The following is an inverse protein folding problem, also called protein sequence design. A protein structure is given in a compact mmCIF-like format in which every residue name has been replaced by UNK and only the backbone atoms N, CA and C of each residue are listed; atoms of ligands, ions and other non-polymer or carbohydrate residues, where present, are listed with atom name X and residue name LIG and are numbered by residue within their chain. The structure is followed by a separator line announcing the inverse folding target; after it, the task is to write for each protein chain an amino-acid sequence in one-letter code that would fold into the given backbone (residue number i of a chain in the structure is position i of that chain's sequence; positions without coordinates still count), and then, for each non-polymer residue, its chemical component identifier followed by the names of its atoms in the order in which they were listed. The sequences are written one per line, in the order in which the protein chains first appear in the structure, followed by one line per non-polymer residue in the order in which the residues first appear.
data_IF_613430407306
#
_entry.id   IF_613430407306
#
_cell.length_a   1.000
_cell.length_b   1.000
_cell.length_c   1.000
_cell.angle_alpha   90.00
_cell.angle_beta   90.00
_cell.angle_gamma   90.00
#
_symmetry.space_group_name_H-M   'P 1'
#
loop_
_entity.id
_entity.type
_entity.pdbx_description
1 polymer ?
#
# COMPACT_ATOMS: atom_id res chain seq x y z
N UNK A 1 -2.56 49.55 -23.50
CA UNK A 1 -3.46 50.31 -22.29
C UNK A 1 -4.51 49.74 -22.33
N UNK A 2 -4.76 48.70 -20.83
CA UNK A 2 -5.76 48.18 -20.14
C UNK A 2 -6.47 49.21 -19.87
N UNK A 3 -7.70 49.36 -20.14
CA UNK A 3 -9.07 50.01 -19.54
C UNK A 3 -8.81 50.27 -18.42
N UNK A 4 -9.16 51.56 -17.83
CA UNK A 4 -9.75 51.97 -16.48
C UNK A 4 -10.07 50.96 -15.83
N UNK A 5 -11.69 50.22 -16.52
CA UNK A 5 -12.25 49.30 -15.89
C UNK A 5 -11.41 47.89 -15.73
N UNK A 6 -10.31 47.68 -16.60
CA UNK A 6 -9.73 46.57 -16.63
C UNK A 6 -8.50 46.71 -15.06
N UNK A 7 -7.79 47.74 -15.14
CA UNK A 7 -7.27 47.93 -13.98
C UNK A 7 -8.09 47.75 -12.29
N UNK A 8 -8.98 48.45 -12.50
CA UNK A 8 -10.04 48.24 -11.04
C UNK A 8 -10.64 46.59 -11.34
N UNK A 9 -10.52 46.03 -12.07
CA UNK A 9 -10.70 44.35 -12.06
C UNK A 9 -9.32 43.61 -11.34
N UNK A 10 -8.19 43.74 -12.09
CA UNK A 10 -7.10 43.66 -11.16
C UNK A 10 -6.76 43.74 -9.72
N UNK A 11 -7.66 44.96 -9.75
CA UNK A 11 -7.34 45.38 -8.04
C UNK A 11 -8.21 44.54 -7.24
N UNK A 12 -9.76 44.54 -7.61
CA UNK A 12 -10.32 43.47 -7.27
C UNK A 12 -10.06 42.37 -7.14
N UNK A 13 -9.13 42.20 -7.54
CA UNK A 13 -8.37 40.35 -7.51
C UNK A 13 -7.18 40.13 -6.82
N UNK A 14 -6.43 41.78 -6.54
CA UNK A 14 -5.74 41.27 -5.38
C UNK A 14 -6.29 41.50 -4.06
N UNK A 15 -7.35 42.89 -3.78
CA UNK A 15 -7.98 42.50 -2.78
C UNK A 15 -8.91 41.41 -2.19
N UNK A 16 -9.28 40.74 -3.45
CA UNK A 16 -10.34 39.77 -2.86
C UNK A 16 -11.50 40.29 -2.41
N UNK A 17 -11.88 41.16 -4.15
CA UNK A 17 -13.14 42.06 -3.51
C UNK A 17 -14.24 41.59 -4.93
N UNK A 18 -15.30 40.48 -4.51
CA UNK A 18 -15.95 40.06 -5.04
C UNK A 18 -16.80 41.25 -5.93
N UNK A 19 -17.01 42.26 -5.10
CA UNK A 19 -18.10 43.39 -5.06
C UNK A 19 -17.45 44.15 -6.33
N UNK A 20 -16.62 44.75 -5.91
CA UNK A 20 -15.54 45.28 -6.71
C UNK A 20 -15.42 45.02 -8.57
N UNK A 21 -14.96 43.19 -8.73
CA UNK A 21 -14.63 42.91 -9.66
C UNK A 21 -16.36 42.91 -10.23
N UNK A 22 -17.70 42.49 -9.83
CA UNK A 22 -18.77 41.95 -10.71
C UNK A 22 -19.27 43.70 -11.12
N UNK A 23 -18.60 44.30 -10.12
CA UNK A 23 -19.20 46.34 -10.49
C UNK A 23 -18.04 46.65 -11.89
N UNK A 24 -16.71 46.20 -11.98
CA UNK A 24 -15.63 46.41 -13.49
C UNK A 24 -16.18 45.42 -14.17
N UNK A 25 -16.63 44.04 -14.22
CA UNK A 25 -17.47 43.33 -15.51
C UNK A 25 -18.49 44.14 -15.78
N UNK A 26 -19.92 44.41 -15.00
CA UNK A 26 -20.67 45.60 -15.32
C UNK A 26 -19.94 47.13 -16.07
N UNK A 27 -18.64 47.47 -15.56
CA UNK A 27 -18.49 49.04 -16.87
C UNK A 27 -17.81 48.65 -17.70
N UNK A 28 -17.79 46.93 -17.84
CA UNK A 28 -17.31 46.68 -19.50
C UNK A 28 -15.86 46.53 -19.14
N UNK A 29 -14.86 45.87 -17.69
CA UNK A 29 -13.60 45.25 -17.78
C UNK A 29 -13.85 43.87 -18.95
N UNK A 30 -12.48 43.65 -19.90
CA UNK A 30 -12.16 42.35 -20.66
C UNK A 30 -12.46 41.55 -19.28
N UNK A 31 -13.27 40.31 -19.45
CA UNK A 31 -12.86 38.93 -18.31
C UNK A 31 -11.51 38.74 -19.18
N UNK A 32 -10.95 38.46 -20.17
CA UNK A 32 -10.02 38.01 -20.59
C UNK A 32 -8.58 38.75 -20.79
N UNK A 33 -8.75 39.93 -19.93
CA UNK A 33 -7.90 40.89 -19.35
C UNK A 33 -6.54 40.28 -18.70
N UNK A 34 -5.15 40.65 -19.92
CA UNK A 34 -4.29 39.87 -19.39
C UNK A 34 -2.85 41.30 -18.92
N UNK A 35 -2.57 40.90 -17.68
CA UNK A 35 -1.83 41.95 -16.85
C UNK A 35 -0.17 42.13 -17.84
N UNK A 36 -0.17 43.45 -17.97
CA UNK A 36 1.07 43.67 -19.18
C UNK A 36 1.98 43.17 -18.44
N UNK A 37 2.66 43.32 -17.32
CA UNK A 37 4.15 42.80 -16.76
C UNK A 37 4.45 41.57 -16.94
N UNK A 38 2.92 40.49 -16.40
CA UNK A 38 2.95 39.40 -16.29
C UNK A 38 2.62 38.20 -17.21
N UNK A 39 1.87 39.11 -18.15
CA UNK A 39 1.46 38.47 -19.09
C UNK A 39 0.34 37.08 -18.95
N UNK A 40 -0.27 37.36 -17.79
CA UNK A 40 -1.07 36.58 -16.92
C UNK A 40 -2.87 36.81 -17.25
N UNK A 41 -3.62 36.54 -17.18
CA UNK A 41 -5.01 36.63 -17.46
C UNK A 41 -5.63 36.85 -16.27
N UNK A 42 -6.09 37.75 -15.95
CA UNK A 42 -7.08 38.36 -14.53
C UNK A 42 -7.64 36.76 -14.16
N UNK A 43 -8.42 35.86 -14.86
CA UNK A 43 -8.70 34.25 -14.59
C UNK A 43 -7.50 33.40 -13.97
N UNK A 44 -6.88 33.31 -14.76
CA UNK A 44 -5.29 33.13 -14.23
C UNK A 44 -4.48 33.53 -12.89
N UNK A 45 -4.52 34.88 -13.00
CA UNK A 45 -4.37 35.65 -11.45
C UNK A 45 -5.55 35.30 -10.13
N UNK A 46 -6.70 35.36 -10.64
CA UNK A 46 -7.63 35.06 -9.33
C UNK A 46 -7.54 33.74 -9.12
N UNK A 47 -7.54 32.54 -10.31
CA UNK A 47 -7.06 31.64 -9.41
C UNK A 47 -5.76 30.97 -8.79
N UNK A 48 -4.94 32.00 -9.23
CA UNK A 48 -3.78 31.65 -7.83
C UNK A 48 -3.90 32.06 -6.56
N UNK A 49 -4.65 33.17 -6.59
CA UNK A 49 -4.74 33.79 -5.20
C UNK A 49 -5.63 32.70 -4.38
N UNK A 50 -6.45 31.95 -5.51
CA UNK A 50 -7.78 31.07 -4.43
C UNK A 50 -9.44 32.05 -4.32
N UNK A 51 -9.67 33.07 -5.39
CA UNK A 51 -10.53 33.60 -5.36
C UNK A 51 -11.63 33.46 -5.97
N UNK A 52 -11.98 32.54 -5.31
CA UNK A 52 -13.29 31.28 -6.13
C UNK A 52 -14.69 32.30 -6.37
N UNK A 53 -15.23 33.11 -5.31
CA UNK A 53 -16.49 33.80 -6.04
C UNK A 53 -16.04 34.76 -7.06
N UNK A 54 -14.67 35.52 -7.45
CA UNK A 54 -14.04 36.14 -8.30
C UNK A 54 -14.03 35.11 -10.05
N UNK A 55 -13.28 33.76 -9.94
CA UNK A 55 -13.67 33.17 -10.39
C UNK A 55 -14.99 32.79 -10.95
N UNK A 56 -15.36 32.43 -10.60
CA UNK A 56 -16.87 32.16 -10.78
C UNK A 56 -17.49 33.44 -11.69
N UNK A 57 -17.52 34.70 -11.07
CA UNK A 57 -18.12 35.76 -12.01
C UNK A 57 -17.38 35.82 -13.69
N UNK A 58 -15.93 35.36 -13.34
CA UNK A 58 -15.49 35.55 -14.83
C UNK A 58 -15.77 34.78 -15.71
N UNK A 59 -15.66 33.75 -15.08
CA UNK A 59 -16.41 32.66 -15.83
C UNK A 59 -17.56 32.51 -16.71
N UNK A 60 -18.48 33.37 -15.84
CA UNK A 60 -20.05 33.69 -15.94
C UNK A 60 -20.04 34.74 -17.25
N UNK A 61 -18.88 35.36 -17.06
CA UNK A 61 -18.83 36.92 -17.80
C UNK A 61 -18.31 36.42 -19.29
N UNK A 62 -17.89 35.41 -19.47
CA UNK A 62 -17.40 34.26 -21.10
C UNK A 62 -15.90 34.21 -20.73
N UNK A 63 -15.39 34.63 -19.67
CA UNK A 63 -13.36 34.53 -19.66
C UNK A 63 -13.29 33.05 -20.00
N UNK A 64 -12.66 33.49 -20.93
CA UNK A 64 -11.40 31.72 -21.73
C UNK A 64 -10.83 31.33 -20.44
N UNK A 65 -11.36 29.94 -20.66
CA UNK A 65 -10.65 28.77 -20.05
C UNK A 65 -9.33 28.72 -19.93
N UNK A 66 -8.51 28.78 -20.90
CA UNK A 66 -7.22 28.93 -21.72
C UNK A 66 -6.37 30.01 -22.20
N UNK A 67 -6.02 30.95 -21.57
CA UNK A 67 -5.09 31.75 -20.90
C UNK A 67 -3.82 31.73 -20.74
N UNK A 68 -2.98 31.53 -22.24
CA UNK A 68 -1.61 31.15 -21.85
C UNK A 68 -0.85 32.19 -21.20
N UNK A 69 -0.49 32.05 -19.84
CA UNK A 69 0.34 32.88 -18.94
C UNK A 69 2.01 32.73 -19.10
N UNK A 70 2.62 33.05 -18.67
CA UNK A 70 4.53 32.91 -18.84
C UNK A 70 3.94 31.64 -18.43
N UNK A 71 4.98 30.59 -18.95
CA UNK A 71 4.97 29.07 -18.80
C UNK A 71 4.03 28.36 -19.42
N UNK A 72 2.86 28.90 -19.99
CA UNK A 72 1.49 28.02 -20.36
C UNK A 72 0.71 27.40 -18.56
N UNK A 73 0.95 28.65 -17.93
CA UNK A 73 0.12 27.63 -16.62
C UNK A 73 -0.95 28.24 -16.61
N UNK A 74 -2.45 27.32 -16.69
CA UNK A 74 -3.52 27.42 -16.50
C UNK A 74 -4.28 28.02 -15.98
N UNK A 75 -5.20 28.36 -15.43
CA UNK A 75 -5.88 28.38 -14.21
C UNK A 75 -6.33 27.06 -13.52
N UNK A 76 -6.71 26.06 -14.56
CA UNK A 76 -6.95 24.92 -13.80
C UNK A 76 -5.67 24.47 -13.15
N UNK A 77 -4.59 24.34 -13.25
CA UNK A 77 -3.49 23.65 -12.91
C UNK A 77 -3.33 24.76 -11.81
N UNK A 78 -3.72 26.04 -11.53
CA UNK A 78 -3.46 26.55 -10.11
C UNK A 78 -4.41 26.23 -9.26
N UNK A 79 -5.79 26.24 -9.76
CA UNK A 79 -6.21 25.65 -9.06
C UNK A 79 -5.84 23.95 -8.42
N UNK A 80 -5.97 23.01 -8.94
CA UNK A 80 -4.95 21.70 -8.86
C UNK A 80 -3.90 22.08 -7.94
N UNK A 81 -2.98 23.04 -7.90
CA UNK A 81 -1.83 23.22 -6.83
C UNK A 81 -1.97 23.95 -5.64
N UNK A 82 -3.71 24.58 -5.85
CA UNK A 82 -4.03 25.36 -4.95
C UNK A 82 -4.73 24.06 -3.90
N UNK A 83 -5.32 22.91 -4.33
CA UNK A 83 -6.51 22.13 -3.71
C UNK A 83 -7.64 22.88 -4.06
N UNK A 84 -7.91 23.38 -4.68
CA UNK A 84 -9.27 24.37 -4.56
C UNK A 84 -10.33 23.55 -5.49
N UNK A 85 -11.17 22.18 -5.10
CA UNK A 85 -12.01 21.77 -5.47
C UNK A 85 -13.59 22.19 -6.19
N UNK A 86 -13.65 23.78 -5.86
CA UNK A 86 -15.10 23.95 -6.23
C UNK A 86 -14.34 24.71 -7.12
N UNK A 87 -13.03 25.83 -6.90
CA UNK A 87 -12.68 26.11 -8.42
C UNK A 87 -12.63 25.27 -9.58
N UNK A 88 -11.88 24.21 -8.95
CA UNK A 88 -11.64 23.27 -10.17
C UNK A 88 -12.80 22.42 -11.08
N UNK A 89 -13.93 22.48 -10.07
CA UNK A 89 -14.81 21.60 -10.84
C UNK A 89 -15.80 22.96 -11.65
N UNK A 90 -15.75 24.18 -11.61
CA UNK A 90 -16.16 25.43 -11.99
C UNK A 90 -15.43 25.25 -13.78
N UNK A 91 -14.07 25.31 -13.51
CA UNK A 91 -13.02 25.37 -14.88
C UNK A 91 -13.53 24.18 -15.46
N UNK A 92 -13.66 22.97 -15.19
CA UNK A 92 -14.00 21.99 -15.63
C UNK A 92 -14.99 21.83 -16.20
N UNK A 93 -16.59 22.83 -15.68
CA UNK A 93 -17.38 22.08 -16.36
C UNK A 93 -17.50 23.49 -17.63
N UNK A 94 -16.84 24.65 -17.54
CA UNK A 94 -16.40 25.25 -18.65
C UNK A 94 -15.44 25.47 -19.60
N UNK A 95 -15.05 23.71 -19.58
CA UNK A 95 -14.27 23.11 -20.54
C UNK A 95 -12.71 23.34 -20.12
N UNK A 96 -12.10 23.57 -19.35
CA UNK A 96 -10.70 23.90 -18.98
C UNK A 96 -9.68 22.87 -19.29
N UNK A 97 -10.28 21.36 -19.76
CA UNK A 97 -9.54 20.24 -19.30
C UNK A 97 -9.13 19.57 -21.04
N UNK A 98 -9.68 20.62 -22.34
CA UNK A 98 -9.69 20.02 -23.67
C UNK A 98 -8.16 20.39 -24.00
N UNK A 99 -7.95 21.13 -23.21
CA UNK A 99 -6.26 21.47 -24.13
C UNK A 99 -4.81 22.29 -23.13
N UNK A 100 -4.63 21.43 -22.68
CA UNK A 100 -3.29 21.29 -22.08
C UNK A 100 -2.31 20.73 -22.69
N UNK A 101 -1.78 21.87 -23.46
CA UNK A 101 0.33 21.68 -24.24
C UNK A 101 0.78 21.88 -23.19
N UNK A 102 1.12 21.06 -22.30
CA UNK A 102 2.36 21.89 -21.40
C UNK A 102 3.84 21.12 -21.31
N UNK A 103 5.04 22.03 -21.12
CA UNK A 103 5.90 21.36 -20.78
C UNK A 103 6.27 20.76 -19.63
N UNK A 104 5.58 20.63 -18.86
CA UNK A 104 5.81 20.99 -17.11
C UNK A 104 4.86 19.26 -16.91
N UNK A 105 4.45 18.09 -17.68
CA UNK A 105 3.89 17.11 -17.48
C UNK A 105 2.00 17.73 -17.01
N UNK A 106 1.68 16.27 -17.13
CA UNK A 106 0.18 15.98 -16.77
C UNK A 106 -0.23 16.89 -15.79
N UNK A 107 -1.87 17.92 -16.33
CA UNK A 107 -2.31 18.15 -14.69
C UNK A 107 -2.89 17.48 -13.96
N UNK A 108 -3.00 15.96 -14.39
CA UNK A 108 -3.32 14.85 -13.80
C UNK A 108 -1.94 14.19 -13.01
N UNK A 109 -0.91 14.89 -13.58
CA UNK A 109 0.43 14.31 -12.41
C UNK A 109 0.58 14.96 -11.62
N UNK A 110 0.34 16.60 -11.61
CA UNK A 110 0.83 17.17 -11.06
C UNK A 110 -0.54 17.31 -9.30
N UNK A 111 -2.34 16.70 -10.20
CA UNK A 111 -2.79 16.84 -8.70
C UNK A 111 -2.49 15.16 -8.18
N UNK A 112 -1.79 14.34 -9.03
CA UNK A 112 -0.97 13.13 -7.98
C UNK A 112 -0.09 13.76 -6.76
N UNK A 113 1.12 14.54 -7.54
CA UNK A 113 2.04 15.32 -6.69
C UNK A 113 1.77 16.14 -5.37
N UNK A 114 0.64 16.45 -5.61
CA UNK A 114 0.62 17.37 -4.66
C UNK A 114 -0.48 16.97 -3.51
N UNK A 115 -0.83 15.50 -3.60
CA UNK A 115 -1.29 14.66 -2.43
C UNK A 115 -0.83 15.03 -1.39
N UNK A 116 0.75 14.88 -0.99
CA UNK A 116 1.29 14.42 0.27
C UNK A 116 0.84 15.77 0.91
N UNK A 117 0.34 17.09 0.25
CA UNK A 117 0.28 18.67 1.00
C UNK A 117 -0.59 18.81 2.20
N UNK A 118 -0.86 19.56 2.73
CA UNK A 118 -1.87 19.86 4.34
C UNK A 118 -3.29 19.52 3.92
N UNK A 119 -4.04 19.40 2.64
CA UNK A 119 -5.46 19.52 2.44
C UNK A 119 -5.74 18.02 1.57
N UNK A 120 -5.33 16.76 2.08
CA UNK A 120 -5.67 15.74 1.27
C UNK A 120 -6.71 15.38 0.93
N UNK A 121 -8.28 15.53 1.80
CA UNK A 121 -9.14 15.42 1.18
C UNK A 121 -9.33 16.51 0.26
N UNK A 122 -9.09 17.78 -0.32
CA UNK A 122 -9.53 18.37 -0.78
C UNK A 122 -8.84 17.81 -2.25
N UNK A 123 -7.40 17.71 -2.11
CA UNK A 123 -6.63 17.69 -3.22
C UNK A 123 -7.07 15.72 -3.72
N UNK A 124 -7.72 15.02 -3.27
CA UNK A 124 -8.18 14.14 -3.43
C UNK A 124 -9.65 13.85 -4.11
N UNK A 125 -10.45 15.34 -3.85
CA UNK A 125 -11.33 15.57 -4.47
C UNK A 125 -11.03 16.15 -6.37
N UNK A 126 -10.03 17.28 -5.80
CA UNK A 126 -9.53 17.87 -7.36
C UNK A 126 -8.96 16.51 -8.04
N UNK A 127 -8.37 15.30 -7.59
CA UNK A 127 -7.86 14.37 -8.31
C UNK A 127 -8.99 13.63 -9.05
N UNK A 128 -10.31 13.52 -8.20
CA UNK A 128 -11.59 12.75 -8.61
C UNK A 128 -11.89 13.83 -10.01
N UNK A 129 -11.99 15.13 -10.23
CA UNK A 129 -12.80 15.79 -10.86
C UNK A 129 -12.00 15.67 -12.13
N UNK A 130 -10.82 15.77 -12.16
CA UNK A 130 -9.71 15.08 -13.21
C UNK A 130 -10.22 14.32 -14.04
N UNK A 131 -10.29 12.86 -13.27
CA UNK A 131 -10.48 11.86 -14.07
C UNK A 131 -12.00 11.94 -14.46
N UNK A 132 -12.92 12.43 -13.59
CA UNK A 132 -14.51 12.52 -14.15
C UNK A 132 -14.49 13.25 -15.23
N UNK A 133 -13.68 14.38 -15.78
CA UNK A 133 -13.86 14.75 -16.80
C UNK A 133 -13.19 14.88 -17.71
N UNK A 134 -12.57 13.12 -17.83
CA UNK A 134 -11.38 12.86 -18.78
C UNK A 134 -10.64 12.60 -18.69
N UNK A 135 -9.88 13.02 -17.78
CA UNK A 135 -8.08 13.22 -17.84
C UNK A 135 -7.82 11.68 -17.65
N UNK A 136 -7.16 11.20 -18.46
CA UNK A 136 -6.40 9.77 -18.78
C UNK A 136 -5.01 9.48 -18.12
N UNK A 137 -4.91 8.50 -17.59
CA UNK A 137 -3.48 7.93 -16.77
C UNK A 137 -3.20 7.44 -17.97
N UNK A 138 -2.55 8.05 -19.04
CA UNK A 138 -1.64 7.44 -20.00
C UNK A 138 -0.56 7.33 -19.85
N UNK A 139 0.23 6.29 -20.55
CA UNK A 139 1.56 5.88 -20.43
C UNK A 139 2.65 7.39 -21.12
N UNK A 140 3.72 7.78 -20.19
CA UNK A 140 4.43 8.71 -20.32
C UNK A 140 6.09 8.24 -19.71
N UNK A 141 6.66 9.35 -19.60
CA UNK A 141 8.02 9.23 -19.08
C UNK A 141 7.84 9.35 -17.46
N UNK A 142 7.27 9.90 -16.63
CA UNK A 142 6.59 9.42 -15.47
C UNK A 142 5.08 9.34 -15.37
N UNK A 143 4.31 7.99 -15.45
CA UNK A 143 2.82 7.91 -15.51
C UNK A 143 2.32 8.26 -13.97
N UNK A 144 1.19 8.68 -13.95
CA UNK A 144 0.25 9.35 -12.78
C UNK A 144 0.25 8.07 -11.66
N UNK A 145 0.30 7.13 -11.65
CA UNK A 145 0.54 5.80 -10.98
C UNK A 145 1.62 5.56 -10.19
N UNK A 146 2.69 5.67 -11.25
CA UNK A 146 4.28 5.38 -10.58
C UNK A 146 4.18 7.15 -9.65
N UNK A 147 3.89 8.07 -10.13
CA UNK A 147 3.62 9.25 -9.06
C UNK A 147 3.03 8.91 -7.76
N UNK A 148 2.07 8.64 -8.03
CA UNK A 148 1.67 8.07 -6.88
C UNK A 148 1.78 7.30 -5.59
N UNK A 149 2.29 5.64 -6.22
CA UNK A 149 2.83 5.04 -5.27
C UNK A 149 4.23 5.29 -4.71
N UNK A 150 5.26 6.27 -5.63
CA UNK A 150 6.73 6.68 -4.85
C UNK A 150 6.20 8.02 -4.06
N UNK A 151 4.85 8.92 -3.69
CA UNK A 151 4.64 9.84 -2.82
C UNK A 151 4.86 9.05 -1.22
N UNK A 152 5.92 9.44 -0.48
CA UNK A 152 5.57 9.45 1.36
C UNK A 152 4.30 9.49 1.28
N UNK A 153 3.80 8.61 2.21
CA UNK A 153 2.21 8.10 2.77
C UNK A 153 1.41 8.68 1.41
N UNK A 154 1.66 8.08 0.37
CA UNK A 154 0.83 8.07 -0.65
C UNK A 154 -1.25 7.49 0.31
N UNK A 155 -1.92 8.27 -0.31
CA UNK A 155 -3.22 7.41 0.02
C UNK A 155 -3.33 6.57 -0.91
N UNK A 156 -3.71 5.18 -0.43
CA UNK A 156 -4.26 4.41 -1.29
C UNK A 156 -5.22 4.57 -1.86
N UNK A 157 -5.84 5.51 -1.39
CA UNK A 157 -7.42 5.69 -2.20
C UNK A 157 -7.44 6.79 -3.70
N UNK A 158 -5.55 7.22 -3.75
CA UNK A 158 -5.44 7.96 -5.22
C UNK A 158 -5.30 6.93 -6.36
N UNK A 159 -4.75 6.00 -5.53
CA UNK A 159 -4.11 4.41 -6.39
C UNK A 159 -5.18 4.18 -6.88
N UNK A 160 -6.03 3.54 -5.83
CA UNK A 160 -7.28 2.88 -6.37
C UNK A 160 -8.24 3.79 -7.23
N UNK A 161 -8.32 4.97 -7.11
CA UNK A 161 -9.00 5.66 -7.74
C UNK A 161 -8.13 5.97 -9.85
N UNK A 162 -6.82 5.95 -9.47
CA UNK A 162 -6.67 5.71 -10.80
C UNK A 162 -6.86 4.67 -11.72
N UNK A 163 -6.52 3.17 -11.28
CA UNK A 163 -6.63 1.60 -11.11
C UNK A 163 -8.19 2.37 -12.04
N UNK A 164 -8.97 2.62 -11.02
CA UNK A 164 -10.91 2.85 -11.19
C UNK A 164 -11.06 3.30 -12.68
N UNK A 165 -9.84 4.36 -13.00
CA UNK A 165 -10.17 5.83 -14.48
C UNK A 165 -9.25 4.77 -15.61
N UNK A 166 -8.53 3.09 -15.30
CA UNK A 166 -7.85 2.80 -16.52
C UNK A 166 -6.39 3.05 -16.15
N UNK A 167 -5.58 3.24 -15.09
CA UNK A 167 -4.48 3.54 -15.26
C UNK A 167 -4.26 1.25 -15.21
N UNK A 168 -2.96 1.45 -15.69
CA UNK A 168 -2.72 -0.08 -16.44
C UNK A 168 -1.71 0.04 -14.75
N UNK A 169 -2.50 -1.40 -13.78
CA UNK A 169 -1.70 -1.91 -12.69
C UNK A 169 -0.13 -2.12 -13.06
N UNK A 170 -0.17 -3.27 -14.06
CA UNK A 170 1.82 -3.41 -14.58
C UNK A 170 2.67 -2.13 -14.81
N UNK A 171 2.11 -0.65 -14.30
CA UNK A 171 3.32 0.38 -14.81
C UNK A 171 4.21 0.20 -14.50
N UNK A 172 5.57 0.66 -15.12
CA UNK A 172 6.81 0.90 -15.11
C UNK A 172 7.17 1.88 -14.96
N UNK A 173 8.60 1.94 -13.92
CA UNK A 173 8.98 3.49 -13.49
C UNK A 173 9.94 3.14 -14.35
N UNK A 174 10.41 4.72 -15.25
CA UNK A 174 11.43 4.84 -16.17
C UNK A 174 13.07 3.89 -15.78
N UNK A 175 13.22 3.39 -14.59
CA UNK A 175 14.30 2.33 -14.52
C UNK A 175 13.81 0.85 -15.00
N UNK A 176 12.16 1.00 -15.11
CA UNK A 176 11.80 -0.73 -16.14
C UNK A 176 11.03 -1.55 -14.04
N UNK A 177 11.43 -0.72 -13.44
CA UNK A 177 10.74 -1.14 -12.40
C UNK A 177 9.27 -1.33 -12.03
N UNK A 178 8.48 -2.44 -11.74
CA UNK A 178 6.80 -2.64 -12.35
C UNK A 178 6.24 -1.73 -10.79
N UNK A 179 5.21 -1.07 -10.13
CA UNK A 179 4.58 -0.39 -9.51
C UNK A 179 4.40 -1.59 -8.46
N UNK A 180 4.47 -2.67 -8.21
CA UNK A 180 4.18 -3.72 -7.25
C UNK A 180 5.53 -3.58 -6.42
N UNK A 181 6.45 -3.63 -7.24
CA UNK A 181 7.77 -3.71 -6.71
C UNK A 181 8.12 -2.69 -6.05
N UNK A 182 7.80 -1.37 -6.53
CA UNK A 182 8.04 -0.17 -5.57
C UNK A 182 7.60 -0.38 -4.50
N UNK A 183 6.42 -0.38 -4.32
CA UNK A 183 5.55 -0.34 -3.37
C UNK A 183 5.93 -1.44 -2.41
N UNK A 184 6.53 -2.54 -2.87
CA UNK A 184 7.23 -3.58 -1.65
C UNK A 184 8.30 -3.36 -1.33
N UNK A 185 9.04 -2.28 -2.05
CA UNK A 185 10.48 -2.10 -2.05
C UNK A 185 10.47 -0.53 -0.48
N UNK A 186 9.28 -0.06 -0.34
CA UNK A 186 9.28 0.50 0.52
C UNK A 186 7.96 -0.32 1.86
N UNK A 187 7.70 -1.33 1.92
CA UNK A 187 7.31 -2.00 3.21
C UNK A 187 5.84 -1.21 2.60
N UNK A 188 5.15 -0.87 2.26
CA UNK A 188 3.63 -0.26 1.93
C UNK A 188 2.68 -1.62 1.57
N UNK A 189 2.11 -2.07 1.96
CA UNK A 189 1.54 -3.18 2.56
C UNK A 189 -0.06 -2.72 1.85
N UNK A 190 -0.53 -1.61 2.45
CA UNK A 190 -1.86 -0.82 1.87
C UNK A 190 -1.89 -1.20 0.13
N UNK A 191 -0.45 -0.16 -0.36
CA UNK A 191 -0.21 -0.30 -2.04
C UNK A 191 -0.23 -1.17 -2.67
N UNK A 192 0.57 -2.52 -2.04
CA UNK A 192 0.54 -4.17 -2.35
C UNK A 192 -0.67 -4.55 -2.82
N UNK A 193 -1.88 -4.30 -1.73
CA UNK A 193 -2.99 -5.01 -1.64
C UNK A 193 -3.74 -4.60 -2.72
N UNK A 194 -3.83 -3.19 -2.77
CA UNK A 194 -4.46 -2.07 -4.03
C UNK A 194 -3.92 -2.36 -5.40
N UNK A 195 -2.86 -2.62 -5.58
CA UNK A 195 -2.05 -3.16 -6.75
C UNK A 195 -2.41 -4.54 -7.16
N UNK A 196 -2.17 -5.69 -6.49
CA UNK A 196 -3.00 -7.13 -6.70
C UNK A 196 -4.38 -7.26 -6.81
N UNK A 197 -5.59 -6.44 -6.07
CA UNK A 197 -7.09 -6.31 -5.91
C UNK A 197 -7.27 -5.57 -7.12
N UNK A 198 -6.16 -5.41 -8.30
CA UNK A 198 -6.44 -4.36 -9.56
C UNK A 198 -5.72 -5.26 -10.52
N UNK A 199 -5.52 -6.42 -10.13
CA UNK A 199 -4.93 -7.20 -11.06
C UNK A 199 -3.29 -7.43 -11.76
N UNK A 200 -2.47 -6.84 -11.07
CA UNK A 200 -0.93 -6.35 -10.89
C UNK A 200 0.46 -7.66 -11.36
N UNK A 201 0.26 -7.94 -11.89
CA UNK A 201 1.63 -9.46 -11.96
C UNK A 201 2.15 -9.37 -11.03
N UNK A 202 1.68 -10.24 -10.09
CA UNK A 202 2.46 -10.69 -8.54
C UNK A 202 4.03 -10.86 -8.90
N UNK A 203 4.61 -11.44 -9.52
CA UNK A 203 6.17 -12.08 -10.15
C UNK A 203 6.90 -11.11 -11.19
N UNK A 204 6.26 -9.79 -11.23
CA UNK A 204 6.92 -9.26 -11.99
C UNK A 204 7.70 -8.32 -11.61
N UNK A 205 9.32 -8.26 -12.61
CA UNK A 205 10.44 -8.57 -12.20
C UNK A 205 10.99 -6.87 -12.81
N UNK A 206 11.70 -6.52 -11.56
CA UNK A 206 12.69 -5.23 -12.52
C UNK A 206 13.83 -5.34 -12.89
N UNK A 207 14.92 -4.28 -13.47
CA UNK A 207 15.49 -4.77 -14.29
C UNK A 207 16.62 -5.62 -13.45
N UNK A 208 17.08 -6.32 -12.69
CA UNK A 208 17.68 -7.28 -11.54
C UNK A 208 17.01 -8.69 -12.07
N UNK A 209 16.05 -9.05 -12.72
CA UNK A 209 15.70 -9.90 -12.66
C UNK A 209 14.23 -10.03 -10.95
N UNK A 210 14.52 -9.00 -10.27
CA UNK A 210 13.71 -9.03 -8.75
C UNK A 210 12.49 -8.93 -8.69
N UNK A 211 11.75 -9.73 -7.91
CA UNK A 211 9.94 -9.74 -8.08
C UNK A 211 9.84 -8.85 -6.30
N UNK A 212 8.85 -8.19 -6.38
CA UNK A 212 8.46 -7.60 -5.21
C UNK A 212 8.33 -8.52 -4.01
N UNK A 213 8.25 -10.02 -4.17
CA UNK A 213 8.38 -10.84 -2.90
C UNK A 213 10.06 -10.80 -2.40
N UNK A 214 10.95 -10.76 -3.33
CA UNK A 214 12.60 -10.64 -3.26
C UNK A 214 12.87 -9.14 -2.40
N UNK A 215 12.13 -7.92 -2.73
CA UNK A 215 12.29 -7.03 -2.34
C UNK A 215 11.69 -6.51 -0.71
N UNK A 216 10.85 -7.60 -0.27
CA UNK A 216 9.64 -7.72 1.00
C UNK A 216 11.01 -9.17 1.93
N UNK A 217 11.64 -9.54 0.91
CA UNK A 217 12.33 -10.86 1.64
C UNK A 217 13.72 -9.98 2.45
N UNK A 218 14.18 -9.17 1.68
CA UNK A 218 15.16 -8.47 1.68
C UNK A 218 15.50 -7.55 2.67
N UNK A 219 14.72 -6.78 2.93
CA UNK A 219 13.82 -6.04 4.01
C UNK A 219 13.38 -6.10 4.76
N UNK A 220 12.71 -7.12 5.20
CA UNK A 220 11.91 -8.13 5.95
C UNK A 220 11.22 -7.44 6.69
N UNK A 221 9.92 -7.10 5.40
CA UNK A 221 8.48 -6.76 5.51
C UNK A 221 7.52 -7.53 5.61
N UNK A 222 7.60 -8.20 6.46
CA UNK A 222 6.31 -9.27 6.93
C UNK A 222 4.78 -9.21 6.27
N UNK A 223 4.61 -8.22 7.01
CA UNK A 223 3.59 -7.89 5.92
C UNK A 223 3.17 -8.36 4.43
N UNK A 224 3.92 -7.76 3.67
CA UNK A 224 4.21 -7.61 2.28
C UNK A 224 4.30 -8.92 1.80
N UNK A 225 5.44 -9.55 2.50
CA UNK A 225 5.75 -11.02 1.96
C UNK A 225 4.29 -11.60 2.43
N UNK A 226 3.74 -11.46 3.31
CA UNK A 226 2.43 -12.48 3.53
C UNK A 226 1.28 -11.83 2.54
N UNK A 227 1.57 -10.78 1.95
CA UNK A 227 0.08 -10.88 1.32
C UNK A 227 0.90 -11.10 -0.52
N UNK A 228 1.62 -10.96 -0.31
CA UNK A 228 2.27 -11.47 -1.73
C UNK A 228 2.10 -13.12 -2.35
N UNK A 229 2.49 -13.42 -0.55
CA UNK A 229 2.18 -15.23 -0.75
C UNK A 229 1.03 -15.58 -0.72
N UNK A 230 0.36 -14.80 -0.62
CA UNK A 230 -1.03 -15.59 -0.30
C UNK A 230 -1.74 -15.08 -1.70
N UNK A 231 -0.95 -13.83 -2.44
CA UNK A 231 -1.78 -13.65 -3.95
C UNK A 231 -0.82 -14.55 -4.56
N UNK A 232 -0.34 -15.74 -4.56
CA UNK A 232 0.28 -16.58 -5.33
C UNK A 232 1.62 -16.32 -5.73
N UNK A 233 2.46 -15.36 -4.99
CA UNK A 233 4.13 -15.06 -5.28
C UNK A 233 5.03 -16.44 -5.45
N UNK A 234 5.47 -16.12 -6.61
CA UNK A 234 6.54 -17.82 -7.00
C UNK A 234 7.76 -17.65 -6.05
N UNK A 235 8.03 -18.34 -4.75
CA UNK A 235 9.07 -18.34 -3.96
C UNK A 235 10.33 -18.42 -4.57
N UNK A 236 10.56 -19.55 -5.40
CA UNK A 236 11.78 -19.98 -6.16
C UNK A 236 11.97 -18.78 -8.04
N UNK A 237 11.55 -17.73 -7.86
CA UNK A 237 11.90 -17.15 -9.08
C UNK A 237 13.10 -16.55 -8.63
N UNK A 238 13.67 -17.02 -9.64
CA UNK A 238 15.76 -16.77 -9.26
C UNK A 238 15.95 -15.49 -10.18
N UNK A 239 16.32 -14.12 -9.06
CA UNK A 239 17.37 -12.96 -10.03
C UNK A 239 17.98 -13.12 -10.60
N UNK A 240 18.53 -11.94 -11.34
CA UNK A 240 19.84 -11.93 -12.42
C UNK A 240 20.71 -12.37 -11.44
N UNK A 241 21.84 -12.51 -9.89
CA UNK A 241 22.16 -12.37 -9.36
C UNK A 241 22.22 -13.72 -8.41
N UNK A 242 21.01 -14.61 -9.09
CA UNK A 242 21.06 -15.80 -9.02
C UNK A 242 20.43 -15.97 -6.96
N UNK A 243 19.81 -15.07 -6.75
CA UNK A 243 19.50 -15.12 -5.62
C UNK A 243 17.31 -15.48 -5.90
N UNK A 244 16.90 -15.80 -4.57
CA UNK A 244 15.44 -16.14 -4.46
C UNK A 244 15.05 -15.15 -3.28
N UNK A 245 13.65 -14.92 -3.09
CA UNK A 245 13.14 -14.83 -1.72
C UNK A 245 13.67 -15.64 -0.86
N UNK A 246 13.71 -16.66 -0.23
CA UNK A 246 14.87 -17.48 0.81
C UNK A 246 16.01 -17.00 0.99
N UNK A 247 16.88 -17.12 0.12
CA UNK A 247 18.04 -16.93 0.01
C UNK A 247 18.32 -15.35 0.74
N UNK A 248 17.97 -14.10 0.50
CA UNK A 248 17.78 -12.96 0.59
C UNK A 248 17.15 -13.11 2.32
N UNK A 249 16.37 -13.66 2.64
CA UNK A 249 15.36 -13.66 4.19
C UNK A 249 16.92 -14.10 5.10
N UNK A 250 17.91 -14.69 4.58
CA UNK A 250 18.76 -15.91 5.42
C UNK A 250 19.93 -15.04 5.34
N UNK A 251 20.38 -14.45 4.11
CA UNK A 251 21.39 -13.19 4.06
C UNK A 251 21.08 -12.07 5.26
N UNK A 252 19.44 -11.54 5.53
CA UNK A 252 19.08 -10.57 6.49
C UNK A 252 19.37 -11.19 7.65
N UNK A 253 18.70 -12.46 8.12
CA UNK A 253 18.79 -13.07 9.52
C UNK A 253 20.27 -13.36 9.73
N UNK A 254 21.05 -13.69 8.85
CA UNK A 254 22.63 -14.05 9.30
C UNK A 254 23.37 -12.50 9.33
N UNK A 255 22.90 -11.71 9.07
CA UNK A 255 23.37 -10.44 9.25
C UNK A 255 22.96 -9.50 10.37
N UNK A 256 21.30 -9.71 10.75
CA UNK A 256 21.18 -9.23 12.22
C UNK A 256 21.88 -10.20 13.26
N UNK A 257 21.51 -11.31 13.11
CA UNK A 257 21.94 -11.92 13.81
C UNK A 257 23.76 -11.96 13.68
N UNK A 258 24.16 -11.93 12.96
CA UNK A 258 25.41 -10.79 13.65
C UNK A 258 25.93 -9.51 13.83
N UNK A 259 24.76 -8.93 13.56
CA UNK A 259 25.12 -7.15 14.38
C UNK A 259 24.49 -7.40 16.26
N UNK A 260 23.27 -8.55 16.46
CA UNK A 260 22.96 -8.89 17.43
C UNK A 260 23.95 -9.40 18.67
N UNK A 261 24.84 -10.85 17.91
CA UNK A 261 25.34 -11.27 18.26
C UNK A 261 26.89 -10.75 18.73
N UNK A 262 27.08 -9.33 18.72
CA UNK A 262 28.08 -9.03 18.69
C UNK A 262 28.99 -8.98 19.71
N UNK A 263 27.87 -8.38 21.39
CA UNK A 263 28.84 -8.57 22.54
C UNK A 263 27.99 -8.89 23.39
N UNK A 264 26.95 -9.49 23.82
CA UNK A 264 25.98 -9.65 25.14
C UNK A 264 25.30 -10.55 26.16
N UNK A 265 25.05 -11.60 25.19
CA UNK A 265 24.36 -12.52 26.12
C UNK A 265 25.37 -14.30 26.19
N UNK A 266 26.54 -14.30 26.22
CA UNK A 266 27.20 -15.72 27.16
C UNK A 266 27.17 -15.13 28.60
N UNK A 267 27.15 -14.64 29.31
CA UNK A 267 26.54 -14.39 30.74
C UNK A 267 25.40 -13.83 30.91
N UNK A 268 24.23 -14.37 31.25
CA UNK A 268 23.48 -14.27 32.24
C UNK A 268 22.20 -15.36 32.09
N UNK A 269 21.87 -16.50 32.97
CA UNK A 269 20.73 -17.08 32.95
C UNK A 269 19.66 -16.31 33.83
N UNK A 270 18.67 -17.00 33.50
CA UNK A 270 17.09 -15.93 33.95
C UNK A 270 16.74 -15.16 33.09
N UNK A 271 15.49 -15.62 32.71
CA UNK A 271 14.04 -15.19 32.74
C UNK A 271 13.16 -16.33 32.68
N UNK A 272 12.43 -17.59 32.85
CA UNK A 272 11.40 -18.04 32.88
C UNK A 272 10.34 -17.79 32.04
N UNK A 273 9.42 -17.87 31.03
CA UNK A 273 8.49 -17.66 29.98
C UNK A 273 7.96 -18.68 29.53
N UNK A 274 7.27 -19.36 30.07
CA UNK A 274 6.24 -20.51 28.75
C UNK A 274 5.94 -20.39 27.83
N UNK A 275 6.63 -20.92 26.68
CA UNK A 275 6.90 -20.81 25.21
C UNK A 275 7.12 -22.12 24.29
N UNK A 276 6.54 -22.39 23.47
CA UNK A 276 6.94 -23.36 22.59
C UNK A 276 7.73 -22.60 21.56
N UNK A 277 8.65 -23.09 21.26
CA UNK A 277 9.81 -22.20 20.08
C UNK A 277 9.55 -23.21 19.31
N UNK A 278 8.88 -22.61 18.01
CA UNK A 278 9.84 -23.81 16.43
C UNK A 278 10.31 -22.30 15.88
N UNK A 279 11.96 -23.11 15.58
CA UNK A 279 12.82 -22.84 15.39
C UNK A 279 12.80 -23.60 13.49
N UNK A 280 13.50 -23.01 12.93
CA UNK A 280 14.33 -23.61 11.61
C UNK A 280 15.53 -23.89 11.93
N UNK A 281 15.41 -25.69 11.38
CA UNK A 281 16.55 -26.22 11.17
C UNK A 281 17.30 -26.61 10.10
N UNK A 282 18.25 -27.17 9.80
CA UNK A 282 18.91 -27.80 8.92
C UNK A 282 18.51 -28.35 7.47
N UNK A 283 17.50 -29.29 8.34
CA UNK A 283 16.76 -30.51 8.13
C UNK A 283 15.33 -30.10 8.05
N UNK A 284 14.27 -29.02 8.57
CA UNK A 284 13.30 -28.38 8.82
C UNK A 284 12.56 -27.94 9.46
N UNK A 285 11.50 -27.81 10.23
CA UNK A 285 11.14 -27.11 11.22
C UNK A 285 11.57 -27.65 12.75
N UNK A 286 11.61 -27.33 13.29
CA UNK A 286 11.89 -27.61 14.68
C UNK A 286 10.95 -26.96 16.06
N UNK A 287 9.96 -28.16 16.69
CA UNK A 287 9.19 -27.40 17.65
C UNK A 287 9.87 -28.29 19.20
N UNK A 288 10.64 -27.10 19.89
CA UNK A 288 10.85 -27.20 20.84
C UNK A 288 9.67 -26.60 22.09
N UNK A 289 9.11 -27.17 23.11
CA UNK A 289 8.18 -27.16 24.24
C UNK A 289 8.20 -27.86 25.40
N UNK A 290 7.55 -27.85 26.80
CA UNK A 290 7.95 -28.85 27.58
C UNK A 290 6.57 -29.86 26.80
N UNK A 291 7.05 -31.11 27.84
CA UNK A 291 6.25 -32.01 27.61
C UNK A 291 4.87 -32.23 27.65
N UNK A 292 4.47 -31.55 28.47
CA UNK A 292 2.86 -31.57 29.23
C UNK A 292 2.16 -30.56 27.83
N UNK A 293 2.71 -29.44 27.03
CA UNK A 293 2.18 -28.47 26.30
C UNK A 293 2.37 -29.21 24.95
N UNK A 294 3.51 -30.18 24.64
CA UNK A 294 3.24 -31.69 23.39
C UNK A 294 2.68 -32.30 23.56
N UNK A 295 1.59 -32.97 24.86
CA UNK A 295 0.34 -33.40 24.74
C UNK A 295 -0.72 -33.20 24.44
N UNK A 296 -0.57 -32.04 24.87
CA UNK A 296 -2.21 -31.38 25.20
C UNK A 296 -2.04 -30.43 23.62
N UNK A 297 -1.10 -30.64 22.48
CA UNK A 297 -1.47 -30.37 21.00
C UNK A 297 -1.69 -31.08 20.26
N UNK A 298 -1.12 -32.62 20.62
CA UNK A 298 -1.90 -33.62 20.56
C UNK A 298 -2.84 -33.96 20.84
N UNK A 299 -3.62 -34.12 21.99
CA UNK A 299 -5.01 -34.27 22.55
C UNK A 299 -5.94 -32.81 21.53
N UNK A 300 -5.91 -31.90 21.38
CA UNK A 300 -6.57 -30.72 20.58
C UNK A 300 -6.50 -31.36 19.08
N UNK A 301 -5.39 -31.98 18.12
CA UNK A 301 -5.03 -32.67 16.95
C UNK A 301 -6.61 -33.39 16.87
N UNK A 302 -6.54 -34.54 17.84
CA UNK A 302 -7.19 -35.47 18.07
C UNK A 302 -8.68 -35.05 18.11
N UNK A 303 -8.87 -33.94 19.31
CA UNK A 303 -9.99 -33.93 19.15
C UNK A 303 -10.40 -33.04 18.02
N UNK A 304 -9.81 -31.57 17.35
CA UNK A 304 -10.28 -31.36 16.27
C UNK A 304 -10.79 -32.59 15.02
N UNK A 305 -10.01 -33.79 14.71
CA UNK A 305 -10.32 -34.63 13.72
C UNK A 305 -11.16 -35.67 14.25
N UNK A 306 -11.47 -35.89 15.61
CA UNK A 306 -12.38 -36.55 15.64
C UNK A 306 -14.37 -35.64 15.77
N UNK A 307 -14.06 -34.77 16.11
CA UNK A 307 -15.39 -33.45 15.96
C UNK A 307 -15.77 -33.06 14.60
N UNK A 308 -14.73 -33.12 13.42
CA UNK A 308 -14.78 -33.05 12.43
C UNK A 308 -15.31 -34.13 11.41
N UNK A 309 -14.76 -35.41 11.71
CA UNK A 309 -14.69 -36.25 11.30
C UNK A 309 -13.90 -36.32 9.81
N UNK A 310 -13.39 -37.26 9.12
CA UNK A 310 -12.28 -37.26 7.81
C UNK A 310 -12.66 -36.34 7.06
N UNK A 311 -13.86 -36.74 6.35
CA UNK A 311 -14.45 -35.77 5.15
C UNK A 311 -14.23 -34.03 4.97
N UNK A 312 -15.02 -34.10 6.50
CA UNK A 312 -15.07 -32.55 6.85
C UNK A 312 -13.40 -32.33 7.04
N UNK A 313 -13.12 -32.64 8.01
CA UNK A 313 -11.52 -31.95 8.14
C UNK A 313 -10.68 -31.98 7.04
N UNK A 314 -10.34 -32.89 5.73
CA UNK A 314 -10.31 -33.01 4.28
C UNK A 314 -10.38 -31.94 3.64
N UNK A 315 -11.92 -31.37 3.76
CA UNK A 315 -12.34 -30.49 3.14
C UNK A 315 -11.74 -29.02 3.87
N UNK A 316 -12.09 -29.00 4.80
CA UNK A 316 -11.27 -27.85 5.64
C UNK A 316 -9.85 -27.57 5.74
N UNK A 317 -9.28 -28.70 5.80
CA UNK A 317 -7.95 -28.67 5.99
C UNK A 317 -6.84 -28.48 4.66
N UNK A 318 -7.37 -29.08 3.06
CA UNK A 318 -7.07 -29.59 2.25
C UNK A 318 -5.99 -30.27 2.80
N UNK A 319 -5.85 -31.19 3.76
CA UNK A 319 -4.61 -31.85 3.81
C UNK A 319 -5.39 -33.42 4.39
N UNK A 320 -4.38 -34.40 4.29
CA UNK A 320 -4.71 -35.42 4.71
C UNK A 320 -5.47 -36.07 6.37
N UNK A 321 -6.40 -36.27 6.71
CA UNK A 321 -6.88 -36.63 8.17
C UNK A 321 -5.80 -37.37 8.76
N UNK A 322 -4.81 -38.28 7.93
CA UNK A 322 -4.01 -39.37 8.41
C UNK A 322 -2.60 -38.88 8.99
N UNK A 323 -2.49 -37.83 7.91
CA UNK A 323 -1.49 -37.01 8.91
C UNK A 323 -1.80 -36.49 9.87
N UNK A 324 -2.46 -35.75 10.02
CA UNK A 324 -3.09 -35.06 10.80
C UNK A 324 -2.57 -36.03 12.58
N UNK A 325 -3.61 -37.70 12.58
CA UNK A 325 -3.39 -38.51 13.38
C UNK A 325 -2.00 -39.29 13.65
N UNK A 326 -1.18 -39.14 12.05
CA UNK A 326 0.40 -39.56 12.95
C UNK A 326 1.18 -38.46 13.60
N UNK A 327 0.50 -36.92 13.29
CA UNK A 327 1.65 -36.10 13.97
C UNK A 327 1.20 -35.86 15.38
N UNK A 328 -0.01 -36.49 15.78
CA UNK A 328 -0.62 -36.12 16.79
C UNK A 328 0.19 -37.20 18.03
N UNK A 329 0.36 -38.53 17.20
CA UNK A 329 1.24 -39.79 18.03
C UNK A 329 2.60 -38.98 18.46
N UNK A 330 3.04 -38.59 17.11
CA UNK A 330 4.69 -38.07 16.85
C UNK A 330 4.53 -37.29 18.32
N UNK A 331 4.02 -36.02 18.25
CA UNK A 331 4.14 -35.42 19.50
C UNK A 331 3.71 -35.79 20.99
N UNK A 332 3.46 -36.73 21.47
CA UNK A 332 3.47 -37.54 22.69
C UNK A 332 4.90 -38.12 22.60
N UNK A 333 5.02 -38.99 21.58
CA UNK A 333 6.03 -40.12 21.49
C UNK A 333 7.22 -39.79 21.01
N UNK A 334 7.47 -38.93 19.63
CA UNK A 334 8.73 -38.86 18.73
C UNK A 334 9.50 -37.47 19.22
N UNK A 335 9.63 -36.92 20.55
CA UNK A 335 9.86 -35.86 21.08
C UNK A 335 11.20 -36.56 21.37
N UNK A 336 12.39 -35.90 21.38
CA UNK A 336 13.62 -36.27 22.19
C UNK A 336 13.88 -34.55 23.20
N UNK A 337 14.61 -35.32 24.40
CA UNK A 337 15.07 -34.27 25.27
C UNK A 337 16.00 -33.01 24.26
N UNK A 338 15.87 -32.08 24.42
CA UNK A 338 17.16 -31.14 24.06
C UNK A 338 18.84 -31.05 24.72
N UNK A 339 19.42 -30.18 24.42
CA UNK A 339 20.93 -30.31 24.91
C UNK A 339 21.19 -30.20 26.26
N UNK A 340 19.99 -29.01 27.33
CA UNK A 340 20.17 -28.87 28.11
C UNK A 340 19.08 -29.42 29.20
N UNK A 341 18.36 -30.76 28.43
CA UNK A 341 17.39 -31.37 29.64
C UNK A 341 16.21 -30.89 29.89
N UNK A 342 15.50 -29.82 29.89
CA UNK A 342 15.18 -28.57 30.09
C UNK A 342 13.79 -28.47 29.51
N UNK A 343 13.56 -29.27 27.73
CA UNK A 343 12.35 -29.16 27.01
C UNK A 343 12.70 -30.19 26.18
N UNK A 344 11.37 -30.23 25.61
CA UNK A 344 11.21 -31.83 24.20
C UNK A 344 11.86 -30.53 22.96
N UNK A 345 12.39 -31.57 22.13
CA UNK A 345 12.48 -31.33 20.71
C UNK A 345 11.63 -32.37 19.64
N UNK A 346 11.17 -31.74 18.71
CA UNK A 346 10.38 -32.60 17.44
C UNK A 346 10.82 -31.88 16.19
N UNK A 347 11.67 -32.32 15.15
CA UNK A 347 11.68 -31.87 13.85
C UNK A 347 10.10 -32.07 13.57
N UNK A 348 9.84 -31.04 12.97
CA UNK A 348 8.09 -31.67 12.31
C UNK A 348 8.55 -30.20 10.36
N UNK A 349 7.52 -30.95 9.83
CA UNK A 349 7.43 -30.46 8.30
C UNK A 349 6.44 -28.99 8.96
N UNK A 350 6.13 -27.84 7.31
CA UNK A 350 5.73 -27.25 7.67
C UNK A 350 3.80 -27.91 7.38
N UNK A 351 3.42 -29.08 7.05
CA UNK A 351 2.04 -29.81 6.79
C UNK A 351 1.82 -29.97 8.17
N UNK A 352 3.11 -30.49 8.82
CA UNK A 352 2.88 -30.42 10.41
C UNK A 352 2.29 -29.70 11.13
N UNK A 353 3.05 -28.49 11.00
CA UNK A 353 2.84 -27.65 11.90
C UNK A 353 1.24 -27.23 11.38
N UNK A 354 1.05 -26.73 9.98
CA UNK A 354 -0.46 -26.27 9.75
C UNK A 354 -1.54 -27.49 10.43
N UNK A 355 -1.13 -28.41 10.24
CA UNK A 355 -2.34 -29.62 11.40
C UNK A 355 -2.21 -28.80 12.47
N UNK A 356 -1.56 -28.71 13.58
CA UNK A 356 -1.55 -28.19 14.59
C UNK A 356 -2.44 -26.68 14.57
N UNK A 357 -2.13 -26.12 14.09
CA UNK A 357 -2.55 -24.55 13.99
C UNK A 357 -4.48 -24.49 13.83
N UNK A 358 -4.61 -25.04 12.21
CA UNK A 358 -5.81 -25.55 12.04
C UNK A 358 -6.70 -25.97 12.90
N UNK A 359 -6.16 -27.18 14.09
CA UNK A 359 -6.81 -28.36 15.06
C UNK A 359 -7.15 -27.10 16.24
N UNK A 360 -6.37 -25.93 16.19
CA UNK A 360 -6.64 -25.19 17.59
C UNK A 360 -7.27 -23.98 16.64
N UNK A 361 -7.42 -23.85 15.49
CA UNK A 361 -8.45 -22.46 14.88
C UNK A 361 -9.85 -23.40 14.95
N UNK A 362 -9.67 -24.68 14.75
CA UNK A 362 -11.09 -25.29 14.61
C UNK A 362 -11.97 -25.26 15.90
N UNK A 363 -10.51 -25.54 16.85
CA UNK A 363 -11.51 -25.60 18.64
C UNK A 363 -11.39 -24.01 19.11
N UNK A 364 -11.22 -23.00 18.72
CA UNK A 364 -10.99 -22.10 19.23
C UNK A 364 -12.40 -21.47 18.46
N UNK A 365 -12.56 -21.24 17.20
CA UNK A 365 -13.98 -20.83 16.43
C UNK A 365 -14.89 -21.62 16.24
N UNK A 366 -15.27 -22.67 16.30
CA UNK A 366 -15.58 -23.73 16.48
C UNK A 366 -16.85 -24.03 17.30
N UNK A 367 -18.07 -24.47 16.98
CA UNK A 367 -18.96 -24.97 18.25
C UNK A 367 -18.80 -26.07 19.12
N UNK A 368 -17.69 -26.43 19.07
CA UNK A 368 -17.22 -27.76 20.18
C UNK A 368 -17.25 -27.20 21.35
N UNK A 369 -17.23 -27.81 22.56
CA UNK A 369 -17.65 -27.87 23.75
C UNK A 369 -16.43 -28.02 24.48
N UNK A 370 -14.99 -27.62 23.76
CA UNK A 370 -13.53 -27.39 24.81
C UNK A 370 -13.42 -26.76 26.02
N UNK A 371 -12.64 -27.34 27.15
CA UNK A 371 -12.19 -27.26 28.17
C UNK A 371 -10.97 -26.34 27.93
N UNK A 372 -11.00 -25.15 28.47
CA UNK A 372 -9.97 -23.88 28.40
C UNK A 372 -9.68 -24.04 27.03
N UNK A 373 -10.76 -22.99 26.25
CA UNK A 373 -10.75 -22.23 25.11
C UNK A 373 -10.09 -21.01 25.21
N UNK A 374 -10.06 -20.19 26.04
CA UNK A 374 -9.02 -19.63 26.00
C UNK A 374 -7.08 -19.57 26.30
N UNK A 375 -7.00 -20.66 26.94
CA UNK A 375 -5.68 -21.17 26.89
C UNK A 375 -5.12 -21.49 25.48
N UNK A 376 -6.43 -22.31 24.58
CA UNK A 376 -6.39 -22.61 23.02
C UNK A 376 -5.78 -21.31 22.47
N UNK A 377 -6.74 -20.66 22.54
CA UNK A 377 -6.65 -19.09 21.93
C UNK A 377 -5.06 -18.27 22.19
N UNK A 378 -4.52 -18.40 23.43
CA UNK A 378 -3.10 -17.48 23.43
C UNK A 378 -2.71 -18.43 23.28
N UNK A 379 -2.06 -19.93 22.76
CA UNK A 379 -1.32 -21.18 22.15
C UNK A 379 -1.84 -20.70 20.85
N UNK A 380 -2.95 -20.08 20.00
CA UNK A 380 -3.29 -20.22 18.55
C UNK A 380 -2.24 -18.67 18.02
N UNK A 381 -2.36 -17.71 18.93
CA UNK A 381 -2.23 -15.95 19.10
C UNK A 381 -0.32 -15.96 19.35
N UNK A 382 0.24 -16.84 20.54
CA UNK A 382 1.61 -17.20 20.36
C UNK A 382 2.17 -18.35 19.03
N UNK A 383 2.16 -19.28 18.71
CA UNK A 383 2.17 -19.74 17.53
C UNK A 383 1.95 -19.01 16.29
N UNK A 384 1.03 -17.87 16.26
CA UNK A 384 1.56 -17.14 15.09
C UNK A 384 1.99 -15.58 15.19
N UNK A 385 2.40 -15.37 16.52
CA UNK A 385 3.77 -14.33 16.69
C UNK A 385 4.94 -14.88 16.47
N UNK A 386 4.74 -16.66 16.35
CA UNK A 386 6.15 -16.79 16.23
C UNK A 386 6.52 -16.94 15.02
N UNK A 387 5.48 -17.26 13.96
CA UNK A 387 5.69 -16.99 12.51
C UNK A 387 5.77 -15.63 12.27
N UNK A 388 6.02 -14.76 13.09
CA UNK A 388 6.43 -13.21 12.87
C UNK A 388 7.57 -13.29 13.90
N UNK A 389 8.26 -14.11 14.58
CA UNK A 389 9.38 -13.84 14.78
C UNK A 389 10.91 -14.81 14.02
#
# INVERSE_FOLDING_TARGET
MGSDADQRLFEAVYRDDESAAERALADGADPDAAHERLRVSVLALAARRGCEGIVERLLRAGAGVDPVGLRGVTPLRCAVVGGYADMARSLLTHGALAVEPTTNGSVLTVAVSFLSHRSRPANLTVLRLLLEAGAAPAPGEEAPLITAVMLPHAPPAAVRLLLAHGADPDQRRSDGAPAIVLAARRGDHALVDVLLAAGAEVDAQDRHGRTALMHAAERNERRVLGTLLLAGAAVDTVGADGMTAPHLTRGWLEHHHGLESGEERAARGEVPVVRSTVRLAPAGLRLAADERLLRLLADVVDTAVAGLGDDEWERRACKNAGLARSFAVRLRDGSAPSADGAWQQLDITVDELAVVRLALDTLVHGRSTVPNRLELADLLDELQRQHHR
#
